data_IF_691642260506
#
_entry.id   IF_691642260506
#
_cell.length_a   1.000
_cell.length_b   1.000
_cell.length_c   1.000
_cell.angle_alpha   90.00
_cell.angle_beta   90.00
_cell.angle_gamma   90.00
#
_symmetry.space_group_name_H-M   'P 1'
#
loop_
_entity.id
_entity.type
_entity.pdbx_description
1 polymer ?
#
# COMPACT_ATOMS: atom_id res chain seq x y z
N UNK A 1 -21.53 1.51 5.23
CA UNK A 1 -20.62 1.65 6.65
C UNK A 1 -19.70 0.45 5.90
N UNK A 2 -18.81 -0.01 6.92
CA UNK A 2 -17.12 -0.86 6.62
C UNK A 2 -17.56 -1.84 5.58
N UNK A 3 -18.12 -2.28 5.56
CA UNK A 3 -18.92 -3.74 4.83
C UNK A 3 -19.60 -3.67 3.81
N UNK A 4 -19.97 -2.37 2.73
CA UNK A 4 -19.80 -1.91 2.06
C UNK A 4 -18.80 -1.53 0.66
N UNK A 5 -17.71 -1.72 1.42
CA UNK A 5 -16.37 -1.74 0.88
C UNK A 5 -16.36 -2.54 -0.43
N UNK A 6 -16.02 -2.29 -1.39
CA UNK A 6 -15.89 -3.24 -2.87
C UNK A 6 -15.52 -2.57 -3.56
N UNK A 7 -14.21 -2.92 -3.34
CA UNK A 7 -12.97 -2.22 -4.95
C UNK A 7 -12.17 -3.24 -4.87
N UNK A 8 -11.33 -3.32 -6.33
CA UNK A 8 -10.31 -4.63 -6.45
C UNK A 8 -9.13 -4.69 -5.75
N UNK A 9 -8.86 -3.72 -5.50
CA UNK A 9 -7.78 -3.02 -4.43
C UNK A 9 -7.82 -2.93 -3.00
N UNK A 10 -8.96 -3.27 -2.51
CA UNK A 10 -9.22 -2.68 -1.08
C UNK A 10 -9.72 -4.25 -0.39
N UNK A 11 -9.00 -4.74 0.25
CA UNK A 11 -9.51 -5.62 1.51
C UNK A 11 -10.88 -5.68 2.05
N UNK A 12 -11.97 -6.30 1.44
CA UNK A 12 -13.52 -5.83 2.06
C UNK A 12 -13.82 -6.65 3.14
N UNK A 13 -13.99 -5.86 4.34
CA UNK A 13 -14.24 -6.61 5.49
C UNK A 13 -15.28 -7.71 5.64
N UNK A 14 -14.90 -8.87 6.11
CA UNK A 14 -16.64 -9.90 5.94
C UNK A 14 -16.82 -9.35 7.36
N UNK A 15 -16.80 -8.83 8.33
CA UNK A 15 -17.08 -8.57 9.80
C UNK A 15 -16.48 -8.05 10.66
N UNK A 16 -16.96 -7.71 11.58
CA UNK A 16 -16.31 -6.69 12.37
C UNK A 16 -17.07 -7.04 13.90
N UNK A 17 -16.26 -6.96 15.22
CA UNK A 17 -16.61 -6.87 16.37
C UNK A 17 -16.24 -5.70 16.79
N UNK A 18 -17.23 -5.19 17.68
CA UNK A 18 -17.24 -3.57 18.39
C UNK A 18 -17.74 -3.78 20.34
N UNK A 19 -16.29 -3.96 20.82
CA UNK A 19 -16.72 -3.69 22.23
C UNK A 19 -15.60 -2.59 22.90
N UNK A 20 -16.26 -2.12 23.98
CA UNK A 20 -15.16 -0.77 24.77
C UNK A 20 -13.50 -0.91 24.40
N UNK A 21 -14.07 -2.22 25.13
CA UNK A 21 -11.71 -2.89 25.29
C UNK A 21 -11.15 -3.43 23.95
N UNK A 22 -12.23 -3.62 23.01
CA UNK A 22 -12.19 -4.52 21.61
C UNK A 22 -12.53 -4.01 20.70
N UNK A 23 -11.87 -3.87 19.87
CA UNK A 23 -11.90 -3.75 17.96
C UNK A 23 -11.31 -5.16 17.52
N UNK A 24 -12.16 -5.41 16.78
CA UNK A 24 -11.49 -6.78 15.54
C UNK A 24 -12.52 -6.73 13.91
N UNK A 25 -11.42 -6.72 13.23
CA UNK A 25 -12.26 -6.63 11.57
C UNK A 25 -11.92 -8.31 11.31
N UNK A 26 -13.02 -9.17 10.42
CA UNK A 26 -12.54 -10.42 9.98
C UNK A 26 -12.44 -9.67 9.03
N UNK A 27 -11.86 -10.27 7.70
CA UNK A 27 -11.41 -10.54 6.65
C UNK A 27 -10.54 -11.72 5.49
N UNK A 28 -10.90 -12.00 4.57
CA UNK A 28 -10.43 -12.56 3.97
C UNK A 28 -8.99 -13.19 3.98
N UNK A 29 -8.50 -14.36 4.43
CA UNK A 29 -7.22 -14.48 4.91
C UNK A 29 -6.41 -14.30 3.29
N UNK A 30 -5.44 -13.63 3.73
CA UNK A 30 -4.35 -13.51 2.51
C UNK A 30 -2.87 -14.48 2.74
N UNK A 31 -2.61 -15.70 1.53
CA UNK A 31 -1.78 -16.76 2.16
C UNK A 31 -0.24 -16.19 1.99
N UNK A 32 -0.48 -15.35 1.32
CA UNK A 32 1.11 -14.68 0.90
C UNK A 32 1.37 -13.65 1.99
N UNK A 33 0.55 -13.42 3.26
CA UNK A 33 0.63 -12.37 3.83
C UNK A 33 0.51 -10.87 3.48
N UNK A 34 1.58 -10.22 4.34
CA UNK A 34 1.71 -8.78 3.68
C UNK A 34 2.41 -8.04 2.61
N UNK A 35 2.24 -7.37 1.51
CA UNK A 35 3.49 -6.77 0.70
C UNK A 35 4.96 -6.20 1.62
N UNK A 36 4.42 -5.74 2.44
CA UNK A 36 6.00 -5.69 3.28
C UNK A 36 6.73 -6.99 3.40
N UNK A 37 5.91 -8.11 3.96
CA UNK A 37 6.37 -10.02 3.78
C UNK A 37 7.13 -9.84 2.70
N UNK A 38 6.20 -10.14 1.93
CA UNK A 38 6.56 -10.26 0.25
C UNK A 38 8.01 -9.53 -0.12
N UNK A 39 7.81 -8.05 0.20
CA UNK A 39 8.85 -7.40 -0.23
C UNK A 39 10.62 -7.37 0.47
N UNK A 40 10.25 -7.91 1.95
CA UNK A 40 11.56 -7.40 2.72
C UNK A 40 11.86 -8.82 3.74
N UNK A 41 10.51 -9.92 4.22
CA UNK A 41 10.61 -10.74 5.22
C UNK A 41 10.84 -12.11 4.55
N UNK A 42 10.37 -12.45 3.41
CA UNK A 42 9.98 -13.89 3.08
C UNK A 42 11.59 -13.92 2.45
N UNK A 43 12.13 -15.14 3.10
CA UNK A 43 13.64 -15.91 3.19
C UNK A 43 13.36 -16.70 2.62
N UNK A 44 12.03 -17.66 2.16
CA UNK A 44 11.99 -18.87 1.69
C UNK A 44 12.32 -18.62 0.70
N UNK A 45 13.26 -20.29 0.28
CA UNK A 45 13.71 -20.55 -1.10
C UNK A 45 12.98 -20.31 -2.62
N UNK A 46 11.77 -20.56 -2.71
CA UNK A 46 10.54 -20.31 -3.13
C UNK A 46 10.07 -19.06 -3.10
N UNK A 47 10.56 -18.12 -2.48
CA UNK A 47 9.93 -16.84 -2.12
C UNK A 47 9.92 -15.96 -3.84
N UNK A 48 8.58 -15.50 -3.47
CA UNK A 48 8.33 -14.44 -4.66
C UNK A 48 9.20 -13.08 -4.93
N UNK A 49 10.13 -13.31 -6.17
CA UNK A 49 10.84 -11.98 -6.89
C UNK A 49 9.62 -10.77 -6.76
N UNK A 50 9.40 -9.75 -6.92
CA UNK A 50 8.34 -9.23 -7.41
C UNK A 50 9.94 -7.85 -8.51
N UNK A 51 9.11 -8.10 -9.59
CA UNK A 51 10.06 -7.55 -10.68
C UNK A 51 9.60 -5.88 -10.70
N UNK A 52 10.48 -4.75 -10.95
CA UNK A 52 10.22 -3.68 -11.16
C UNK A 52 8.34 -3.02 -12.00
N UNK A 53 8.40 -3.98 -13.33
CA UNK A 53 7.00 -4.10 -13.63
C UNK A 53 6.06 -4.62 -12.73
N UNK A 54 6.19 -5.61 -11.59
CA UNK A 54 5.47 -6.22 -11.28
C UNK A 54 4.67 -4.82 -9.84
N UNK A 55 5.82 -4.34 -9.44
CA UNK A 55 6.24 -3.03 -8.56
C UNK A 55 5.33 -2.07 -8.57
N UNK A 56 5.13 -2.20 -10.01
CA UNK A 56 4.06 -0.59 -10.49
C UNK A 56 2.93 -0.77 -11.02
N UNK A 57 2.86 -2.38 -10.99
CA UNK A 57 1.19 -2.64 -11.35
C UNK A 57 0.54 -2.85 -9.63
N UNK A 58 1.15 -2.78 -8.80
CA UNK A 58 0.95 -2.95 -7.30
C UNK A 58 0.71 -1.70 -6.80
N UNK A 59 1.75 -0.97 -7.11
CA UNK A 59 1.84 0.93 -7.07
C UNK A 59 0.22 1.60 -7.11
N UNK A 60 -0.01 0.93 -8.75
CA UNK A 60 -1.27 1.69 -9.07
C UNK A 60 -2.43 0.86 -8.85
N UNK A 61 -2.43 -0.23 -8.42
CA UNK A 61 -3.42 -0.64 -7.32
C UNK A 61 -3.42 -0.20 -6.05
N UNK A 62 -2.63 -0.13 -5.19
CA UNK A 62 -2.81 0.83 -3.93
C UNK A 62 -3.31 2.34 -4.38
N UNK A 63 -2.64 2.86 -5.33
CA UNK A 63 -3.39 4.18 -5.58
C UNK A 63 -4.63 4.16 -6.07
N UNK A 64 -5.44 3.29 -6.82
CA UNK A 64 -6.70 3.25 -6.65
C UNK A 64 -7.38 3.02 -5.73
N UNK A 65 -7.31 2.20 -5.06
CA UNK A 65 -7.94 1.76 -3.93
C UNK A 65 -7.67 2.50 -2.51
N UNK A 66 -7.08 3.27 -3.04
CA UNK A 66 -6.76 4.85 -1.53
C UNK A 66 -7.39 5.64 -2.41
N UNK A 67 -8.01 6.40 -3.47
CA UNK A 67 -8.75 6.98 -4.28
C UNK A 67 -10.01 6.35 -3.91
N UNK A 68 -10.55 4.76 -4.20
CA UNK A 68 -11.86 4.43 -3.74
C UNK A 68 -12.55 4.75 -2.06
N UNK A 69 -10.66 4.62 -1.76
CA UNK A 69 -11.50 4.87 0.38
C UNK A 69 -11.18 6.33 0.32
N UNK A 70 -10.70 7.26 -0.06
CA UNK A 70 -10.87 8.62 0.47
C UNK A 70 -12.83 9.16 -0.19
N UNK A 71 -12.89 8.31 -1.22
CA UNK A 71 -14.25 8.78 -1.84
C UNK A 71 -14.86 8.43 -1.09
N UNK A 72 -15.22 6.96 -0.63
CA UNK A 72 -16.32 6.53 0.21
C UNK A 72 -15.91 6.48 1.77
N UNK A 73 -15.12 6.87 2.52
CA UNK A 73 -15.31 7.05 3.85
C UNK A 73 -14.85 8.74 4.19
N UNK A 74 -14.72 9.39 3.10
CA UNK A 74 -14.65 10.78 3.71
C UNK A 74 -13.39 11.13 4.21
N UNK A 75 -12.35 10.40 4.31
CA UNK A 75 -10.89 10.29 4.83
C UNK A 75 -10.28 11.69 4.19
N UNK A 76 -9.79 12.70 4.92
CA UNK A 76 -9.04 13.33 4.64
C UNK A 76 -7.81 12.58 4.12
N UNK A 77 -7.24 13.38 2.74
CA UNK A 77 -6.24 12.30 2.30
C UNK A 77 -4.68 12.72 3.17
N UNK A 78 -4.82 13.22 3.69
CA UNK A 78 -3.18 13.68 4.50
C UNK A 78 -2.93 12.67 5.75
N UNK A 79 -4.01 11.60 5.64
CA UNK A 79 -3.41 10.68 6.81
C UNK A 79 -3.41 9.09 6.74
N UNK A 80 -3.39 8.68 5.41
CA UNK A 80 -2.92 7.74 4.64
C UNK A 80 -1.57 7.22 4.25
N UNK A 81 -0.99 8.34 4.10
CA UNK A 81 0.74 8.42 3.15
C UNK A 81 1.00 9.24 4.23
N UNK A 82 1.65 8.28 5.23
CA UNK A 82 3.05 8.14 5.34
C UNK A 82 4.27 7.62 4.75
N UNK A 83 4.18 8.27 3.38
CA UNK A 83 5.78 8.41 2.68
C UNK A 83 5.72 9.94 3.02
N UNK A 84 7.00 9.75 3.69
CA UNK A 84 7.12 11.05 4.24
C UNK A 84 8.44 12.23 3.11
N UNK A 85 7.95 13.56 2.76
CA UNK A 85 8.63 14.23 1.84
C UNK A 85 9.57 13.61 1.18
N UNK A 86 10.60 13.19 1.39
CA UNK A 86 11.90 12.64 1.09
C UNK A 86 12.09 11.22 -0.27
N UNK A 87 10.59 10.86 0.16
CA UNK A 87 10.71 9.68 -0.85
C UNK A 87 9.77 10.18 -1.81
N UNK A 88 9.21 11.15 -2.41
CA UNK A 88 8.60 11.46 -3.48
C UNK A 88 9.63 11.92 -4.40
N UNK A 89 10.62 13.06 -4.05
CA UNK A 89 11.47 13.43 -4.64
C UNK A 89 12.20 12.59 -5.20
N UNK A 90 13.23 11.75 -4.50
CA UNK A 90 13.72 10.80 -5.08
C UNK A 90 13.19 9.99 -5.98
N UNK A 91 11.87 9.58 -6.75
CA UNK A 91 11.26 9.14 -7.83
C UNK A 91 10.87 9.70 -9.14
N UNK A 92 10.84 11.20 -8.68
CA UNK A 92 11.00 12.08 -9.74
C UNK A 92 12.29 12.85 -10.23
N UNK A 93 13.58 12.22 -9.36
CA UNK A 93 15.18 12.84 -9.98
C UNK A 93 15.73 11.16 -10.81
N UNK A 94 15.04 10.11 -10.51
CA UNK A 94 15.41 9.26 -11.18
C UNK A 94 14.67 9.39 -13.12
N UNK A 95 13.87 9.65 -13.28
CA UNK A 95 13.39 10.21 -14.52
C UNK A 95 13.91 11.04 -15.48
N UNK A 96 15.06 12.08 -14.66
CA UNK A 96 15.84 12.43 -15.71
C UNK A 96 17.59 12.00 -15.64
N UNK A 97 17.57 11.39 -16.03
CA UNK A 97 19.26 10.69 -16.48
C UNK A 97 19.68 12.10 -16.95
N UNK A 98 20.65 12.81 -16.40
CA UNK A 98 21.52 13.45 -16.60
C UNK A 98 22.56 14.10 -15.62
N UNK A 99 23.59 13.23 -15.44
CA UNK A 99 25.08 13.77 -14.95
C UNK A 99 25.41 14.88 -14.00
N UNK A 100 26.05 14.86 -13.33
CA UNK A 100 27.37 14.96 -12.42
C UNK A 100 27.79 16.62 -11.64
N UNK A 101 28.31 17.13 -11.17
CA UNK A 101 29.02 16.48 -9.43
C UNK A 101 28.71 17.82 -9.20
N UNK A 102 30.29 17.48 -7.66
CA UNK A 102 30.64 19.11 -7.35
C UNK A 102 29.87 19.75 -5.77
N UNK A 103 30.15 19.31 -4.62
CA UNK A 103 31.44 20.03 -3.88
C UNK A 103 30.72 21.70 -4.28
N UNK A 104 30.15 22.24 -3.09
CA UNK A 104 31.13 23.24 -2.04
C UNK A 104 31.02 23.01 -0.45
#
# INVERSE_FOLDING_TARGET
MLGDLRHPNVLSPVGYHYRREEKLIVSEFMPRGSLLYVLHGDQRPDRVVLDWPARMRIAVGVVRGMAYLHEKLGIPAMRLVSMDSADFDAIHSCRRGRLTPLAV
#
